data_IF_015263783219
#
_entry.id   IF_015263783219
#
_cell.length_a   1.000
_cell.length_b   1.000
_cell.length_c   1.000
_cell.angle_alpha   90.00
_cell.angle_beta   90.00
_cell.angle_gamma   90.00
#
_symmetry.space_group_name_H-M   'P 1'
#
loop_
_entity.id
_entity.type
_entity.pdbx_description
1 polymer ?
#
# COMPACT_ATOMS: atom_id res chain seq x y z
N UNK A 1 -14.19 -10.40 -14.88
CA UNK A 1 -12.89 -10.20 -14.02
C UNK A 1 -13.50 -10.28 -12.42
N UNK A 2 -13.11 -10.67 -11.74
CA UNK A 2 -13.52 -11.20 -10.13
C UNK A 2 -12.52 -9.81 -9.35
N UNK A 3 -12.90 -9.39 -8.80
CA UNK A 3 -11.77 -8.35 -7.62
C UNK A 3 -13.08 -8.80 -6.10
N UNK A 4 -12.43 -9.43 -4.90
CA UNK A 4 -13.09 -9.69 -4.08
C UNK A 4 -11.80 -9.04 -2.84
N UNK A 5 -12.79 -8.05 -1.84
CA UNK A 5 -11.78 -7.73 -0.67
C UNK A 5 -13.06 -7.91 0.70
N UNK A 6 -11.86 -8.93 1.67
CA UNK A 6 -12.55 -9.16 2.71
C UNK A 6 -12.16 -8.54 3.91
N UNK A 7 -12.71 -8.25 4.93
CA UNK A 7 -12.18 -7.33 6.17
C UNK A 7 -11.76 -8.47 7.11
N UNK A 8 -10.36 -8.05 7.54
CA UNK A 8 -10.03 -9.23 8.76
C UNK A 8 -10.69 -9.18 10.27
N UNK A 9 -10.49 -10.38 10.97
CA UNK A 9 -11.44 -9.94 12.08
C UNK A 9 -10.79 -8.78 12.74
N UNK A 10 -11.55 -8.47 13.97
CA UNK A 10 -11.40 -7.49 14.79
C UNK A 10 -10.02 -7.15 15.76
N UNK A 11 -9.72 -8.34 15.82
CA UNK A 11 -8.20 -8.36 16.70
C UNK A 11 -7.44 -7.94 15.12
N UNK A 12 -7.09 -7.58 14.50
CA UNK A 12 -5.84 -8.12 13.31
C UNK A 12 -6.46 -6.54 12.49
N UNK A 13 -7.38 -5.75 12.92
CA UNK A 13 -8.16 -4.57 11.78
C UNK A 13 -7.08 -3.13 12.57
N UNK A 14 -6.09 -3.30 13.04
CA UNK A 14 -5.12 -2.57 13.21
C UNK A 14 -4.14 -2.74 12.84
N UNK A 15 -3.96 -3.74 11.88
CA UNK A 15 -2.79 -4.43 11.79
C UNK A 15 -2.60 -4.30 10.46
N UNK A 16 -4.00 -5.07 9.84
CA UNK A 16 -4.26 -5.70 8.12
C UNK A 16 -5.30 -4.61 7.95
N UNK A 17 -5.78 -4.07 6.60
CA UNK A 17 -6.40 -3.37 6.23
C UNK A 17 -7.91 -4.52 5.08
N UNK A 18 -6.96 -5.30 4.66
CA UNK A 18 -7.76 -6.10 3.74
C UNK A 18 -7.05 -7.11 3.32
N UNK A 19 -8.07 -8.34 2.97
CA UNK A 19 -7.52 -9.57 2.37
C UNK A 19 -8.27 -9.30 1.28
N UNK A 20 -8.03 -9.29 0.08
CA UNK A 20 -8.26 -9.20 -1.89
C UNK A 20 -7.88 -10.35 -2.26
N UNK A 21 -8.68 -11.34 -3.31
CA UNK A 21 -8.79 -11.93 -4.14
C UNK A 21 -8.70 -11.08 -6.00
N UNK A 22 -7.78 -11.56 -6.46
CA UNK A 22 -7.88 -11.04 -7.91
C UNK A 22 -8.04 -12.10 -8.77
N UNK A 23 -8.98 -12.54 -9.22
CA UNK A 23 -9.15 -13.65 -10.23
C UNK A 23 -9.59 -12.39 -12.21
N UNK A 24 -8.13 -13.14 -12.57
CA UNK A 24 -8.66 -12.64 -14.29
C UNK A 24 -9.48 -13.50 -14.87
N UNK A 25 -10.67 -12.78 -15.91
CA UNK A 25 -11.04 -13.95 -16.42
C UNK A 25 -10.61 -14.71 -17.87
N UNK A 26 -10.40 -15.84 -18.36
CA UNK A 26 -9.36 -16.41 -19.41
C UNK A 26 -10.10 -15.34 -20.72
N UNK A 27 -11.00 -14.76 -21.14
CA UNK A 27 -11.28 -13.38 -22.33
C UNK A 27 -11.06 -12.54 -21.66
N UNK A 28 -10.16 -12.33 -20.79
CA UNK A 28 -9.46 -10.40 -20.09
C UNK A 28 -7.87 -10.20 -21.36
N UNK A 29 -8.23 -9.00 -22.14
CA UNK A 29 -7.35 -8.97 -23.13
C UNK A 29 -5.82 -8.58 -21.86
N UNK A 30 -4.49 -9.00 -21.85
CA UNK A 30 -3.61 -8.59 -21.35
C UNK A 30 -3.57 -7.01 -21.37
N UNK A 31 -3.25 -6.10 -19.94
CA UNK A 31 -3.30 -4.84 -20.29
C UNK A 31 -2.64 -4.32 -19.01
N UNK A 32 -1.90 -3.13 -19.30
CA UNK A 32 -1.00 -2.87 -18.51
C UNK A 32 -1.88 -1.98 -16.59
N UNK A 33 -1.92 -2.29 -16.23
CA UNK A 33 -2.63 -1.63 -14.45
C UNK A 33 -1.50 -1.10 -14.03
N UNK A 34 -1.49 0.48 -13.51
CA UNK A 34 -0.77 1.43 -12.78
C UNK A 34 -1.07 1.07 -11.47
N UNK A 35 -0.21 0.82 -10.63
CA UNK A 35 -0.36 1.08 -9.02
C UNK A 35 0.51 2.00 -8.14
N UNK A 36 -0.12 2.38 -7.79
CA UNK A 36 0.37 3.95 -7.29
C UNK A 36 0.60 3.86 -5.84
N UNK A 37 1.74 5.07 -5.49
CA UNK A 37 2.13 4.55 -4.27
C UNK A 37 0.95 4.78 -3.07
N UNK A 38 1.59 4.30 -1.78
CA UNK A 38 0.00 4.45 -0.93
C UNK A 38 0.59 4.07 0.75
N UNK A 39 1.68 3.90 0.74
CA UNK A 39 2.76 3.86 2.02
C UNK A 39 2.13 2.67 2.40
N UNK A 40 1.54 1.90 2.63
CA UNK A 40 1.50 0.09 2.64
C UNK A 40 2.31 -0.92 2.24
N UNK A 41 2.84 -1.64 2.99
CA UNK A 41 3.44 -2.87 2.62
C UNK A 41 2.42 -4.45 2.28
N UNK A 42 2.26 -5.04 1.12
CA UNK A 42 1.62 -5.70 0.44
C UNK A 42 2.00 -6.99 0.51
N UNK A 43 1.62 -8.38 1.08
CA UNK A 43 1.97 -9.78 1.17
C UNK A 43 1.14 -10.10 0.05
N UNK A 44 1.37 -10.59 -1.12
CA UNK A 44 1.04 -11.78 -2.65
C UNK A 44 0.91 -12.94 -2.89
N UNK A 45 0.29 -13.74 -3.24
CA UNK A 45 0.98 -15.19 -3.70
C UNK A 45 -0.11 -15.01 -5.25
N UNK A 46 0.82 -15.66 -6.68
CA UNK A 46 0.23 -16.10 -7.26
C UNK A 46 -0.25 -17.73 -6.97
N UNK A 47 -1.47 -17.58 -6.85
CA UNK A 47 -2.40 -18.67 -6.55
C UNK A 47 -2.61 -19.34 -7.83
N UNK A 48 -2.61 -18.66 -9.15
CA UNK A 48 -2.79 -19.59 -11.00
C UNK A 48 -1.73 -20.51 -11.22
N UNK A 49 -1.82 -20.22 -12.66
CA UNK A 49 -1.02 -20.98 -13.26
C UNK A 49 -0.17 -20.24 -14.35
N UNK A 50 -0.64 -19.08 -13.99
CA UNK A 50 0.59 -18.31 -15.60
C UNK A 50 1.13 -17.17 -14.54
N UNK A 51 2.29 -16.84 -15.32
CA UNK A 51 3.40 -15.85 -15.08
C UNK A 51 3.33 -14.51 -15.08
N UNK A 52 2.53 -13.85 -14.57
CA UNK A 52 2.15 -11.97 -14.51
C UNK A 52 4.08 -11.61 -14.38
N UNK A 53 3.83 -10.40 -15.42
CA UNK A 53 5.34 -9.68 -14.57
C UNK A 53 4.79 -8.47 -14.67
N UNK A 54 6.09 -7.66 -13.24
CA UNK A 54 5.98 -6.13 -12.89
C UNK A 54 6.68 -5.58 -13.63
N UNK A 55 6.58 -4.02 -13.67
CA UNK A 55 7.34 -3.17 -14.38
C UNK A 55 8.00 -3.70 -15.66
N UNK A 56 7.95 -4.73 -16.09
CA UNK A 56 8.36 -5.59 -17.60
C UNK A 56 10.05 -6.14 -17.23
N UNK A 57 10.29 -6.80 -15.79
CA UNK A 57 11.17 -7.31 -15.74
C UNK A 57 11.00 -8.13 -14.16
N UNK A 58 9.96 -8.32 -13.31
CA UNK A 58 10.03 -9.30 -12.65
C UNK A 58 8.46 -9.89 -12.69
N UNK A 59 9.10 -11.69 -13.01
CA UNK A 59 8.07 -12.67 -13.38
C UNK A 59 7.76 -12.95 -12.06
N UNK A 60 6.13 -13.31 -11.50
CA UNK A 60 5.25 -13.93 -10.81
C UNK A 60 5.43 -14.76 -10.78
N UNK A 61 5.73 -15.87 -10.47
CA UNK A 61 5.82 -17.38 -10.58
C UNK A 61 4.57 -17.96 -10.24
N UNK A 62 4.00 -19.19 -10.41
CA UNK A 62 3.02 -20.24 -9.81
C UNK A 62 3.69 -20.38 -8.33
N UNK A 63 2.61 -20.50 -7.53
CA UNK A 63 2.80 -21.02 -6.16
C UNK A 63 4.12 -20.18 -5.24
N UNK A 64 3.88 -19.01 -5.59
CA UNK A 64 5.28 -18.12 -4.90
C UNK A 64 4.41 -16.99 -4.31
N UNK A 65 5.37 -17.25 -3.21
CA UNK A 65 4.57 -15.32 -2.41
C UNK A 65 5.90 -14.29 -2.61
N UNK A 66 5.12 -13.25 -3.08
CA UNK A 66 6.20 -11.79 -3.03
C UNK A 66 5.71 -10.78 -1.53
N UNK A 67 6.31 -9.94 -1.16
CA UNK A 67 6.34 -9.01 -0.96
C UNK A 67 6.75 -7.78 -1.40
N UNK A 68 5.63 -7.00 -1.63
CA UNK A 68 5.93 -5.39 -2.05
C UNK A 68 6.23 -5.07 -0.98
N UNK A 69 7.09 -4.22 -0.72
CA UNK A 69 7.71 -3.17 0.51
C UNK A 69 6.71 -1.44 0.27
N UNK A 70 7.55 -0.78 1.18
CA UNK A 70 6.62 0.77 0.57
C UNK A 70 7.19 1.33 -0.60
N UNK A 71 5.66 1.42 -1.27
CA UNK A 71 6.11 1.84 -2.77
C UNK A 71 5.77 3.63 -2.33
N UNK A 72 6.91 4.41 -3.49
CA UNK A 72 7.53 5.91 -3.04
C UNK A 72 7.43 6.03 -4.64
N UNK A 73 7.12 5.30 -5.77
CA UNK A 73 6.84 5.76 -6.86
C UNK A 73 5.52 4.64 -7.59
N UNK A 74 5.00 4.88 -8.67
CA UNK A 74 4.17 3.70 -9.34
C UNK A 74 4.73 2.47 -10.27
N UNK A 75 4.18 1.54 -9.46
CA UNK A 75 4.12 0.17 -10.36
C UNK A 75 3.57 0.04 -11.47
N UNK A 76 3.47 -0.69 -12.60
CA UNK A 76 2.88 -1.18 -13.62
C UNK A 76 2.94 -2.96 -13.69
N UNK A 77 1.84 -3.27 -13.13
CA UNK A 77 1.74 -5.01 -13.81
C UNK A 77 0.79 -5.06 -15.16
N UNK A 78 1.29 -6.39 -15.42
CA UNK A 78 0.68 -6.66 -17.03
C UNK A 78 0.00 -7.56 -16.31
N UNK A 79 -1.45 -7.23 -16.87
CA UNK A 79 -2.75 -8.19 -15.67
C UNK A 79 -2.98 -9.08 -17.60
N UNK A 80 -2.99 -10.61 -17.42
CA UNK A 80 -2.72 -11.62 -17.74
C UNK A 80 -4.41 -12.39 -17.68
N UNK A 81 -4.58 -13.07 -18.66
CA UNK A 81 -6.04 -13.88 -18.46
C UNK A 81 -5.41 -15.17 -17.55
N UNK A 82 -6.21 -15.70 -16.64
CA UNK A 82 -6.67 -16.86 -15.89
C UNK A 82 -4.96 -16.50 -15.14
N UNK A 83 -5.27 -15.01 -14.49
CA UNK A 83 -4.14 -14.70 -13.15
C UNK A 83 -4.71 -15.30 -12.38
N UNK A 84 -4.46 -15.20 -10.61
CA UNK A 84 -5.23 -15.50 -9.30
C UNK A 84 -4.16 -15.15 -9.04
N UNK A 85 -4.47 -14.29 -7.88
CA UNK A 85 -3.77 -13.96 -7.06
C UNK A 85 -4.70 -13.36 -5.35
N UNK A 86 -4.00 -13.62 -4.42
CA UNK A 86 -4.60 -13.77 -3.36
C UNK A 86 -3.63 -12.91 -2.42
N UNK A 87 -4.14 -11.96 -2.05
CA UNK A 87 -3.20 -10.56 -1.46
C UNK A 87 -3.84 -10.28 0.28
N UNK A 88 -3.11 -9.76 1.11
CA UNK A 88 -2.53 -9.28 2.33
C UNK A 88 -2.39 -7.78 2.35
N UNK A 89 -3.09 -7.15 2.47
CA UNK A 89 -2.90 -5.53 2.55
C UNK A 89 -2.55 -5.41 4.01
N UNK A 90 -1.55 -4.48 3.97
CA UNK A 90 -0.91 -4.21 6.20
C UNK A 90 -1.45 -2.60 6.18
N UNK A 91 -2.14 -2.08 7.05
CA UNK A 91 -2.29 -0.64 7.29
C UNK A 91 -0.86 -0.45 7.41
N UNK A 92 -0.34 1.15 6.95
CA UNK A 92 0.78 1.44 7.56
C UNK A 92 1.82 1.41 8.81
N UNK A 93 2.85 1.06 8.82
CA UNK A 93 3.37 0.21 10.27
C UNK A 93 3.03 -1.47 10.73
N UNK A 94 1.82 -1.98 9.66
CA UNK A 94 1.47 -3.04 10.41
C UNK A 94 1.83 -4.13 9.83
N UNK A 95 2.88 -4.32 9.23
CA UNK A 95 3.37 -5.01 8.60
C UNK A 95 4.40 -5.79 9.85
N UNK A 96 4.97 -5.09 10.49
CA UNK A 96 5.71 -5.18 11.82
C UNK A 96 5.35 -5.75 12.84
N UNK A 97 4.06 -6.18 12.67
CA UNK A 97 3.06 -7.09 13.91
C UNK A 97 4.05 -8.37 13.49
N UNK A 98 3.63 -8.80 12.43
CA UNK A 98 4.05 -10.37 12.18
C UNK A 98 5.70 -10.55 11.65
N UNK A 99 6.05 -9.54 11.15
CA UNK A 99 7.40 -10.12 10.76
C UNK A 99 8.59 -8.96 10.76
N UNK A 100 9.95 -9.55 11.20
CA UNK A 100 11.06 -8.16 11.06
C UNK A 100 11.58 -8.35 10.08
N UNK A 101 12.03 -7.55 9.39
CA UNK A 101 12.38 -6.92 7.84
C UNK A 101 13.10 -6.00 8.04
N UNK A 102 14.19 -5.59 7.45
CA UNK A 102 14.73 -4.41 7.00
C UNK A 102 14.02 -3.84 5.87
N UNK A 103 13.06 -2.87 6.63
CA UNK A 103 12.04 -2.44 5.89
C UNK A 103 12.74 -1.42 4.61
N UNK A 104 13.35 -0.43 5.35
CA UNK A 104 14.37 0.18 4.21
C UNK A 104 14.82 -0.31 2.96
N UNK A 105 15.47 -1.76 3.21
CA UNK A 105 15.73 -2.53 1.89
C UNK A 105 14.71 -2.84 0.95
N UNK A 106 13.39 -2.66 1.43
CA UNK A 106 11.98 -2.95 0.65
C UNK A 106 11.55 -1.72 -0.03
N UNK A 107 11.84 -0.73 -0.13
CA UNK A 107 11.27 -0.05 -0.18
C UNK A 107 11.54 0.14 -2.29
N UNK A 108 10.28 0.42 -2.63
CA UNK A 108 10.23 0.31 -4.34
C UNK A 108 10.41 -1.10 -4.98
N UNK A 109 10.58 -2.11 -4.07
CA UNK A 109 10.94 -3.25 -4.64
C UNK A 109 9.72 -4.11 -4.13
N UNK A 110 9.62 -5.72 -4.95
CA UNK A 110 8.91 -6.51 -4.61
C UNK A 110 9.49 -8.05 -5.16
N UNK A 111 10.02 -8.39 -4.35
CA UNK A 111 10.66 -9.81 -3.98
C UNK A 111 10.23 -10.85 -3.64
N UNK A 112 10.55 -11.75 -3.79
CA UNK A 112 10.21 -12.90 -3.22
C UNK A 112 10.14 -13.28 -1.80
N UNK A 113 9.03 -13.38 -1.22
CA UNK A 113 9.36 -13.76 0.70
C UNK A 113 8.64 -15.33 0.83
N UNK A 114 9.84 -15.95 1.33
CA UNK A 114 9.57 -17.28 1.64
C UNK A 114 8.82 -17.43 3.47
N UNK A 115 7.92 -17.10 3.19
CA UNK A 115 6.59 -17.58 4.31
C UNK A 115 5.99 -18.63 3.79
N UNK A 116 6.49 -19.94 4.54
CA UNK A 116 6.37 -21.72 4.05
C UNK A 116 4.59 -21.43 4.15
N UNK A 117 4.85 -21.03 5.86
CA UNK A 117 3.59 -21.31 6.46
C UNK A 117 2.61 -20.30 6.36
N UNK A 118 2.74 -19.49 5.67
CA UNK A 118 1.28 -18.50 4.89
C UNK A 118 0.88 -19.37 3.61
N UNK A 119 2.20 -19.87 2.58
CA UNK A 119 1.82 -20.89 1.84
C UNK A 119 0.47 -21.85 1.82
N UNK A 120 0.96 -22.74 2.66
CA UNK A 120 0.56 -23.94 3.23
C UNK A 120 -1.16 -23.75 3.43
N UNK A 121 -1.75 -22.16 3.82
CA UNK A 121 -2.68 -22.71 4.41
C UNK A 121 -3.81 -21.88 3.49
N UNK A 122 -3.38 -21.14 2.56
CA UNK A 122 -3.53 -20.76 0.56
C UNK A 122 -4.22 -21.88 0.17
N UNK A 123 -5.98 -21.62 0.01
CA UNK A 123 -6.57 -22.04 -0.87
C UNK A 123 -7.80 -21.50 -0.83
N UNK A 124 -8.65 -21.59 -2.13
CA UNK A 124 -9.55 -20.80 -3.05
C UNK A 124 -10.79 -20.90 -2.28
N UNK A 125 -11.20 -21.87 -1.21
CA UNK A 125 -12.30 -21.87 -0.30
C UNK A 125 -13.13 -20.56 0.10
N UNK A 126 -14.20 -20.57 0.91
CA UNK A 126 -14.93 -20.01 1.44
C UNK A 126 -13.96 -20.10 2.88
N UNK A 127 -13.18 -20.75 3.19
CA UNK A 127 -12.31 -20.77 4.40
C UNK A 127 -11.16 -20.14 4.53
N UNK A 128 -10.92 -19.63 3.35
CA UNK A 128 -9.66 -18.36 3.28
C UNK A 128 -9.01 -18.02 4.50
N UNK A 129 -10.40 -16.86 4.70
CA UNK A 129 -10.28 -15.44 5.14
C UNK A 129 -10.30 -16.09 6.64
N UNK A 130 -10.86 -16.62 7.10
CA UNK A 130 -10.98 -17.34 8.70
C UNK A 130 -9.25 -18.05 8.71
N UNK A 131 -8.83 -19.08 7.96
CA UNK A 131 -7.00 -19.27 7.84
C UNK A 131 -6.44 -18.37 7.84
N UNK A 132 -6.58 -17.17 7.08
CA UNK A 132 -5.98 -15.85 7.27
C UNK A 132 -5.77 -15.03 7.88
N UNK A 133 -7.08 -15.37 9.35
CA UNK A 133 -7.01 -14.51 10.50
C UNK A 133 -6.51 -15.17 11.36
N UNK A 134 -6.67 -16.59 11.48
CA UNK A 134 -6.45 -17.96 12.18
C UNK A 134 -4.56 -17.34 12.33
N UNK A 135 -3.62 -17.43 11.12
CA UNK A 135 -2.31 -17.64 11.02
C UNK A 135 -2.06 -16.04 11.96
N UNK A 136 -2.49 -15.17 11.37
CA UNK A 136 -1.87 -14.06 11.69
C UNK A 136 -2.18 -13.83 12.94
N UNK A 137 -3.78 -13.58 13.88
CA UNK A 137 -3.29 -13.67 15.12
C UNK A 137 -2.72 -14.47 15.85
N UNK A 138 -2.48 -15.48 15.50
CA UNK A 138 -1.01 -16.22 16.24
C UNK A 138 0.16 -16.26 15.92
N UNK A 139 0.21 -14.82 14.55
CA UNK A 139 1.66 -14.60 14.67
C UNK A 139 1.86 -13.38 14.86
N UNK A 140 0.98 -12.24 15.93
CA UNK A 140 1.05 -11.04 16.33
C UNK A 140 2.07 -11.09 17.07
N UNK A 141 3.13 -10.51 17.48
CA UNK A 141 4.14 -10.20 17.90
C UNK A 141 3.81 -9.25 19.18
N UNK A 142 3.71 -8.95 20.25
CA UNK A 142 3.48 -8.10 21.09
C UNK A 142 4.86 -7.02 20.79
N UNK A 143 4.00 -5.87 19.81
CA UNK A 143 4.51 -4.78 19.25
C UNK A 143 4.78 -3.88 20.57
N UNK A 144 5.41 -3.64 21.32
CA UNK A 144 5.61 -2.15 22.12
C UNK A 144 4.89 -0.84 20.88
N UNK A 145 3.64 -0.70 21.30
CA UNK A 145 3.00 0.51 20.28
C UNK A 145 4.22 1.30 19.89
N UNK A 146 4.82 1.10 18.49
CA UNK A 146 6.08 2.12 17.84
C UNK A 146 5.59 3.07 16.54
N UNK A 147 4.43 2.84 15.90
CA UNK A 147 4.08 3.79 15.05
C UNK A 147 3.24 3.96 14.62
N UNK A 148 2.08 2.68 14.69
CA UNK A 148 0.53 2.61 14.41
C UNK A 148 -0.11 3.86 14.80
N UNK A 149 0.06 4.34 16.03
CA UNK A 149 -0.85 5.28 16.06
C UNK A 149 -0.32 6.92 15.71
N UNK A 150 0.86 7.16 14.92
CA UNK A 150 1.28 8.14 14.64
C UNK A 150 1.46 8.46 12.90
N UNK A 151 1.55 6.73 12.40
CA UNK A 151 0.54 6.65 10.98
C UNK A 151 -0.93 6.98 10.92
N UNK A 152 -1.34 6.71 11.56
CA UNK A 152 -3.07 6.84 12.21
C UNK A 152 -3.62 8.22 12.15
N UNK A 153 -2.73 9.13 13.24
CA UNK A 153 -2.37 10.29 12.70
C UNK A 153 -2.28 11.09 11.87
N UNK A 154 -1.25 10.81 10.78
CA UNK A 154 -1.27 11.41 9.91
C UNK A 154 -2.40 10.73 8.98
N UNK A 155 -2.56 10.08 8.60
CA UNK A 155 -4.04 9.92 8.13
C UNK A 155 -4.96 10.21 8.49
N UNK A 156 -5.04 10.36 9.97
CA UNK A 156 -6.45 11.21 10.24
C UNK A 156 -6.50 12.88 9.39
N UNK A 157 -4.96 13.06 9.52
CA UNK A 157 -4.97 14.44 9.19
C UNK A 157 -4.77 15.05 8.12
N UNK A 158 -4.81 13.90 6.91
CA UNK A 158 -5.15 14.17 5.62
C UNK A 158 -3.21 13.99 4.54
N UNK A 159 -2.80 14.10 5.90
CA UNK A 159 -1.37 14.31 5.59
C UNK A 159 -0.70 16.29 5.60
N UNK A 160 -1.50 16.89 5.97
CA UNK A 160 -1.86 18.17 6.97
C UNK A 160 -1.08 18.39 8.01
N UNK A 161 0.09 17.93 8.62
CA UNK A 161 0.51 17.85 9.39
C UNK A 161 2.18 17.78 9.39
N UNK A 162 3.02 18.65 10.10
CA UNK A 162 4.24 18.66 10.20
C UNK A 162 5.05 17.98 10.89
N UNK A 163 6.02 17.27 11.05
CA UNK A 163 6.99 16.30 11.44
C UNK A 163 7.03 16.86 12.81
N UNK A 164 7.53 18.30 12.65
CA UNK A 164 7.58 18.34 14.15
C UNK A 164 6.51 18.60 15.17
N UNK A 165 5.21 18.79 14.86
CA UNK A 165 4.04 18.63 15.46
C UNK A 165 3.87 17.40 15.88
N UNK A 166 3.79 16.63 14.82
CA UNK A 166 3.61 14.69 15.10
C UNK A 166 4.70 14.19 16.12
N UNK A 167 6.30 14.80 16.21
CA UNK A 167 6.64 14.52 16.98
C UNK A 167 6.60 15.10 18.38
N UNK A 168 6.23 15.99 18.51
CA UNK A 168 5.45 16.77 20.06
C UNK A 168 4.55 15.84 20.36
N UNK A 169 2.80 15.80 19.58
CA UNK A 169 1.77 15.16 20.23
C UNK A 169 2.25 13.70 20.77
N UNK A 170 3.25 13.09 19.87
CA UNK A 170 3.38 11.86 20.01
C UNK A 170 4.68 11.47 21.57
N UNK A 171 5.18 12.87 21.81
CA UNK A 171 6.52 12.96 22.81
C UNK A 171 7.01 12.00 22.31
N UNK A 172 8.14 12.49 21.14
CA UNK A 172 8.97 11.78 20.41
C UNK A 172 10.37 12.83 20.09
N UNK A 173 11.38 12.63 20.23
CA UNK A 173 12.04 13.27 19.17
C UNK A 173 12.16 13.00 17.84
N UNK A 174 12.11 14.27 16.99
CA UNK A 174 12.22 13.77 15.18
C UNK A 174 13.20 12.98 14.62
N UNK A 175 14.76 12.50 15.44
CA UNK A 175 15.49 12.29 15.17
C UNK A 175 14.99 10.61 15.50
N UNK A 176 13.93 10.20 16.62
CA UNK A 176 13.65 9.06 17.18
C UNK A 176 12.61 8.86 16.03
N UNK A 177 11.89 9.75 15.84
CA UNK A 177 10.58 9.20 14.85
C UNK A 177 11.43 8.74 13.50
N UNK A 178 12.51 9.68 12.77
CA UNK A 178 12.53 9.36 11.25
C UNK A 178 13.60 7.77 11.68
N UNK A 179 14.31 7.83 12.71
CA UNK A 179 14.98 5.99 12.85
C UNK A 179 13.68 5.44 12.95
N UNK A 180 12.64 5.34 13.78
CA UNK A 180 11.48 4.12 13.73
C UNK A 180 10.76 4.36 12.64
N UNK A 181 10.51 5.33 11.76
CA UNK A 181 9.94 5.30 10.21
C UNK A 181 10.56 4.59 9.10
N UNK A 182 12.13 4.77 9.24
CA UNK A 182 12.76 4.12 8.18
C UNK A 182 12.68 2.32 8.65
N UNK A 183 13.11 2.22 9.43
CA UNK A 183 13.15 1.02 10.47
C UNK A 183 11.92 0.19 10.50
N UNK A 184 10.85 0.80 10.26
CA UNK A 184 9.59 -0.35 10.36
C UNK A 184 9.03 0.11 9.18
N UNK A 185 8.87 1.20 8.59
CA UNK A 185 8.13 1.65 7.31
C UNK A 185 9.10 1.61 5.75
N UNK A 186 10.02 1.80 6.29
CA UNK A 186 10.96 2.00 5.07
C UNK A 186 11.41 3.07 4.40
N UNK A 187 10.53 4.05 5.08
CA UNK A 187 10.27 5.86 4.61
C UNK A 187 10.41 6.50 5.85
N UNK A 188 10.91 8.07 5.40
CA UNK A 188 11.07 9.25 6.50
C UNK A 188 9.39 9.04 6.62
N UNK A 189 8.98 10.01 7.92
CA UNK A 189 7.78 10.79 8.06
C UNK A 189 7.73 11.84 7.25
N UNK A 190 8.40 12.75 6.74
CA UNK A 190 8.31 13.67 5.78
C UNK A 190 7.55 13.22 4.39
N UNK A 191 8.29 12.13 4.27
CA UNK A 191 7.71 11.26 2.54
C UNK A 191 6.34 10.89 2.76
N UNK A 192 6.10 9.84 3.89
CA UNK A 192 4.50 9.01 4.10
C UNK A 192 3.38 10.31 4.43
N UNK A 193 3.83 11.29 4.91
CA UNK A 193 3.01 13.00 5.05
C UNK A 193 2.69 13.08 3.88
N UNK A 194 3.56 13.29 3.02
CA UNK A 194 3.58 13.54 1.69
C UNK A 194 2.88 12.37 0.70
N UNK A 195 3.16 10.99 0.85
CA UNK A 195 2.25 10.46 0.60
C UNK A 195 0.52 10.50 0.43
N UNK A 196 0.50 10.13 1.84
CA UNK A 196 -0.94 10.66 2.34
C UNK A 196 -1.49 11.89 1.72
N UNK A 197 -0.79 13.22 1.91
CA UNK A 197 -1.72 13.75 1.48
C UNK A 197 -1.57 13.96 -0.02
N UNK A 198 -0.87 13.50 -1.05
CA UNK A 198 -0.93 12.96 -2.58
C UNK A 198 -2.21 11.65 -2.65
N UNK A 199 -2.36 10.92 -1.81
CA UNK A 199 -3.77 9.95 -2.10
C UNK A 199 -4.85 10.92 -1.82
N UNK A 200 -4.82 11.65 -1.00
CA UNK A 200 -6.11 13.03 -0.53
C UNK A 200 -6.31 13.77 -1.61
N UNK A 201 -5.38 14.70 -2.04
CA UNK A 201 -5.45 15.34 -3.27
C UNK A 201 -6.23 14.65 -4.53
N UNK A 202 -5.34 13.46 -4.84
CA UNK A 202 -6.15 12.90 -5.83
C UNK A 202 -7.16 12.32 -5.78
N UNK A 203 -7.93 11.98 -4.77
CA UNK A 203 -9.08 11.50 -4.89
C UNK A 203 -10.12 12.90 -4.71
N UNK A 204 -9.58 14.57 -4.29
CA UNK A 204 -10.58 15.69 -4.36
C UNK A 204 -9.94 15.62 -5.99
N UNK A 205 -9.06 15.63 -6.82
CA UNK A 205 -9.30 15.48 -7.98
C UNK A 205 -10.23 15.20 -8.67
N UNK A 206 -10.28 13.29 -8.51
CA UNK A 206 -11.00 12.73 -8.92
C UNK A 206 -12.62 12.38 -8.85
N UNK A 207 -12.83 13.55 -8.03
CA UNK A 207 -14.38 13.76 -7.14
C UNK A 207 -14.93 14.94 -7.39
N UNK A 208 -13.71 15.60 -7.93
CA UNK A 208 -14.42 16.88 -8.31
C UNK A 208 -15.44 17.45 -9.76
N UNK A 209 -15.08 16.71 -10.72
CA UNK A 209 -15.91 16.77 -11.96
C UNK A 209 -16.26 18.12 -12.36
N UNK A 210 -14.55 18.89 -12.38
CA UNK A 210 -14.23 20.11 -13.15
C UNK A 210 -14.87 21.09 -12.59
N UNK A 211 -15.41 21.33 -11.67
CA UNK A 211 -15.74 22.42 -10.22
C UNK A 211 -14.92 23.30 -10.11
N UNK A 212 -13.72 23.23 -9.55
CA UNK A 212 -12.77 23.92 -9.01
C UNK A 212 -11.67 24.20 -9.84
N UNK A 213 -10.59 24.64 -9.64
CA UNK A 213 -9.55 24.84 -10.36
C UNK A 213 -8.25 23.74 -10.12
N UNK A 214 -7.52 23.08 -10.82
CA UNK A 214 -6.04 22.46 -9.91
C UNK A 214 -5.86 23.29 -8.90
N UNK A 215 -5.23 24.78 -9.08
CA UNK A 215 -4.68 25.73 -8.14
C UNK A 215 -5.63 26.32 -7.22
N UNK A 216 -6.56 25.68 -6.92
CA UNK A 216 -7.72 25.73 -5.91
C UNK A 216 -7.90 24.94 -4.73
N UNK A 217 -7.69 23.34 -5.59
CA UNK A 217 -7.17 22.44 -5.12
C UNK A 217 -6.26 21.76 -4.40
N UNK A 218 -5.15 22.63 -4.91
CA UNK A 218 -3.68 22.57 -4.61
C UNK A 218 -3.59 23.77 -2.92
N UNK A 219 -4.12 24.72 -3.11
CA UNK A 219 -4.17 25.26 -1.86
C UNK A 219 -5.14 24.95 -0.60
N UNK A 220 -6.06 24.04 -1.13
CA UNK A 220 -6.98 23.62 -0.26
C UNK A 220 -6.62 22.36 0.12
N UNK A 221 -6.22 21.52 -0.28
CA UNK A 221 -4.32 20.14 0.42
C UNK A 221 -3.20 20.95 0.86
N UNK A 222 -2.58 22.02 0.88
CA UNK A 222 -2.15 22.73 1.55
C UNK A 222 -0.58 22.32 0.49
N UNK A 223 -1.18 22.49 -0.18
CA UNK A 223 0.07 23.20 -1.51
C UNK A 223 0.54 24.35 -1.27
N UNK A 224 1.59 24.58 -1.53
CA UNK A 224 2.09 26.14 -2.13
C UNK A 224 1.89 26.58 -3.31
N UNK A 225 1.16 26.09 -4.77
CA UNK A 225 1.37 25.94 -5.81
C UNK A 225 0.60 24.77 -6.74
N UNK A 226 0.68 25.09 -7.71
CA UNK A 226 0.11 24.11 -8.53
C UNK A 226 1.57 23.58 -9.04
N UNK A 227 2.68 23.60 -9.13
CA UNK A 227 4.05 23.42 -9.52
C UNK A 227 4.39 22.44 -8.63
N UNK A 228 4.00 22.67 -7.59
CA UNK A 228 4.79 21.74 -6.09
C UNK A 228 3.38 20.16 -6.09
N UNK A 229 2.00 20.59 -6.43
CA UNK A 229 1.14 19.47 -6.99
C UNK A 229 1.68 18.58 -7.71
N UNK A 230 1.84 19.49 -8.85
CA UNK A 230 2.22 18.58 -10.01
C UNK A 230 3.35 17.53 -9.95
N UNK A 231 4.23 18.63 -9.47
CA UNK A 231 6.01 17.48 -9.34
C UNK A 231 5.66 16.42 -8.19
N UNK A 232 4.72 16.36 -6.73
CA UNK A 232 4.66 15.63 -6.17
C UNK A 232 3.24 14.20 -6.69
N UNK A 233 2.52 14.63 -7.78
CA UNK A 233 1.44 13.81 -8.51
C UNK A 233 2.62 13.16 -9.40
N UNK A 234 3.14 13.36 -10.43
CA UNK A 234 4.25 13.09 -10.90
C UNK A 234 5.03 12.01 -10.10
N UNK A 235 5.73 12.39 -9.08
CA UNK A 235 6.38 11.29 -8.52
C UNK A 235 5.86 10.13 -8.31
N UNK A 236 4.45 10.17 -7.58
CA UNK A 236 3.80 8.90 -6.89
C UNK A 236 3.08 8.19 -8.18
N UNK A 237 2.79 9.09 -9.36
CA UNK A 237 2.09 7.98 -10.18
C UNK A 237 2.83 8.45 -12.09
N UNK A 238 3.77 9.09 -11.89
CA UNK A 238 4.47 9.50 -13.52
C UNK A 238 3.41 10.10 -14.66
N UNK A 239 2.09 10.43 -13.65
CA UNK A 239 1.55 11.13 -14.84
C UNK A 239 0.76 12.29 -14.29
N UNK A 240 0.39 13.38 -15.22
CA UNK A 240 -0.16 14.87 -14.27
C UNK A 240 -1.33 14.49 -13.78
N UNK A 241 -1.66 15.69 -12.93
CA UNK A 241 -2.42 16.06 -12.02
C UNK A 241 -4.08 15.99 -13.00
N UNK A 242 -4.18 16.41 -13.89
CA UNK A 242 -5.58 16.37 -14.95
C UNK A 242 -5.54 14.89 -15.56
N UNK A 243 -4.99 14.11 -15.32
CA UNK A 243 -4.92 12.48 -15.80
C UNK A 243 -5.08 11.86 -14.78
N UNK A 244 -5.38 12.10 -13.47
CA UNK A 244 -5.70 10.66 -12.25
C UNK A 244 -7.01 10.13 -12.47
N UNK A 245 -7.28 9.95 -13.51
CA UNK A 245 -8.76 9.01 -13.66
C UNK A 245 -8.88 7.64 -13.11
N UNK A 246 -8.80 7.31 -12.26
CA UNK A 246 -8.52 6.12 -11.30
C UNK A 246 -8.90 4.95 -11.94
N UNK A 247 -7.85 3.69 -11.89
CA UNK A 247 -8.13 2.22 -11.31
C UNK A 247 -7.18 1.69 -10.65
N UNK A 248 -7.90 1.83 -8.96
CA UNK A 248 -7.36 0.80 -8.20
C UNK A 248 -5.98 0.86 -7.35
N UNK A 249 -6.17 0.17 -5.63
CA UNK A 249 -5.41 0.30 -4.74
C UNK A 249 -4.36 -0.75 -4.64
N UNK A 250 -5.30 -1.77 -5.55
CA UNK A 250 -4.31 -2.91 -5.14
C UNK A 250 -3.57 -3.70 -6.54
N UNK A 251 -2.70 -4.71 -6.49
CA UNK A 251 -2.65 -5.40 -7.17
C UNK A 251 -3.87 -6.02 -8.42
#
# INVERSE_FOLDING_TARGET
MGYGEFKPSEQLKSYIDTYWLLQNDSLVRPSERRIFADGCMEIFINAGKTKPVINHVTELLPGKIYLAGTMTCSNIITSIPDSVFVGIRFKPAGFSAFYKVAAEELVDKIAEFPDQELLSIIDLDEGLVERLDRFFTGKIRTISFGLIPLTQTIVQSKGLITVDYLASVHNMTTRTMERSFKREIGISPKLFIGIIKFIHVSKRIKNNNGKDSLLRIAYEQGYYDHAHLTKEVKRYTGLNPSEIGLKNRHL
#
